data_IF_841543211283
#
_entry.id   IF_841543211283
#
_cell.length_a   1.000
_cell.length_b   1.000
_cell.length_c   1.000
_cell.angle_alpha   90.00
_cell.angle_beta   90.00
_cell.angle_gamma   90.00
#
_symmetry.space_group_name_H-M   'P 1'
#
loop_
_entity.id
_entity.type
_entity.pdbx_description
1 polymer ?
#
# COMPACT_ATOMS: atom_id res chain seq x y z
N UNK A 1 8.41 3.29 18.73
CA UNK A 1 8.94 2.32 18.25
C UNK A 1 9.96 3.33 16.99
N UNK A 2 10.65 3.16 16.00
CA UNK A 2 11.25 4.45 14.83
C UNK A 2 10.18 3.78 14.12
N UNK A 3 9.44 5.28 13.48
CA UNK A 3 8.57 5.35 12.99
C UNK A 3 8.88 4.96 11.50
N UNK A 4 8.36 4.09 10.52
CA UNK A 4 9.05 3.64 9.21
C UNK A 4 8.78 4.83 8.56
N UNK A 5 9.54 5.01 7.69
CA UNK A 5 9.15 6.14 6.72
C UNK A 5 8.78 5.64 5.15
N UNK A 6 8.17 6.86 4.77
CA UNK A 6 7.27 6.29 3.74
C UNK A 6 8.67 5.94 2.53
N UNK A 7 9.63 6.59 2.27
CA UNK A 7 10.83 6.22 1.21
C UNK A 7 11.27 4.58 1.39
N UNK A 8 11.63 4.42 3.15
CA UNK A 8 11.76 2.56 3.64
C UNK A 8 10.47 1.71 2.23
N UNK A 9 9.56 2.32 3.09
CA UNK A 9 8.44 1.70 2.46
C UNK A 9 8.09 1.88 0.71
N UNK A 10 8.74 2.42 -0.06
CA UNK A 10 9.10 2.74 -1.02
C UNK A 10 9.93 2.18 -1.74
N UNK A 11 11.27 2.02 -1.28
CA UNK A 11 12.38 1.36 -1.69
C UNK A 11 12.30 0.15 -1.67
N UNK A 12 11.72 -0.45 -0.58
CA UNK A 12 11.44 -2.05 0.12
C UNK A 12 10.19 -2.46 -0.90
N UNK A 13 9.50 -1.88 -1.76
CA UNK A 13 8.73 -2.18 -3.23
C UNK A 13 7.32 -2.59 -2.46
N UNK A 14 6.90 -2.29 -1.13
CA UNK A 14 5.98 -2.06 -0.34
C UNK A 14 4.46 -1.74 -0.76
N UNK A 15 4.34 -0.73 -1.55
CA UNK A 15 3.27 -0.64 -2.67
C UNK A 15 2.96 -1.42 -3.67
N UNK A 16 3.59 -2.23 -3.95
CA UNK A 16 2.97 -3.35 -4.64
C UNK A 16 2.11 -4.32 -4.48
N UNK A 17 0.84 -3.87 -4.96
CA UNK A 17 -0.38 -5.26 -4.56
C UNK A 17 -0.54 -6.40 -6.11
N UNK A 18 -1.44 -6.76 -5.90
CA UNK A 18 -1.73 -7.78 -6.91
C UNK A 18 -2.44 -7.79 -8.07
N UNK A 19 -2.56 -8.39 -9.65
CA UNK A 19 -2.90 -7.89 -10.16
C UNK A 19 -4.53 -7.73 -10.19
N UNK A 20 -4.78 -6.95 -11.04
CA UNK A 20 -6.14 -5.98 -10.66
C UNK A 20 -7.39 -7.29 -11.00
N UNK A 21 -6.93 -8.56 -11.95
CA UNK A 21 -8.38 -9.93 -11.94
C UNK A 21 -8.36 -10.74 -10.52
N UNK A 22 -7.19 -10.66 -9.36
CA UNK A 22 -6.91 -11.36 -8.48
C UNK A 22 -7.10 -9.99 -6.93
N UNK A 23 -8.55 -9.11 -7.08
CA UNK A 23 -7.84 -8.32 -6.16
C UNK A 23 -9.46 -8.44 -4.96
N UNK A 24 -9.33 -8.10 -4.06
CA UNK A 24 -10.63 -7.99 -3.12
C UNK A 24 -11.40 -6.40 -2.86
N UNK A 25 -12.53 -6.64 -3.57
CA UNK A 25 -13.49 -5.24 -3.84
C UNK A 25 -13.51 -4.02 -2.61
N UNK A 26 -13.31 -5.09 -1.29
CA UNK A 26 -12.73 -4.09 -0.20
C UNK A 26 -11.41 -3.55 -0.52
N UNK A 27 -10.51 -3.69 -1.07
CA UNK A 27 -9.26 -2.88 -0.31
C UNK A 27 -9.43 -1.39 -1.39
N UNK A 28 -10.14 -1.49 -2.22
CA UNK A 28 -10.46 0.19 -3.39
C UNK A 28 -10.14 1.13 -2.38
N UNK A 29 -10.30 1.38 -0.92
CA UNK A 29 -10.16 1.94 -0.30
C UNK A 29 -8.76 2.53 -0.01
N UNK A 30 -7.62 1.20 -0.05
CA UNK A 30 -6.66 1.38 0.04
C UNK A 30 -5.40 1.44 -1.23
N UNK A 31 -6.23 1.30 -2.46
CA UNK A 31 -5.58 1.55 -3.62
C UNK A 31 -5.38 2.84 -4.19
N UNK A 32 -3.93 3.07 -4.51
CA UNK A 32 -4.11 4.78 -5.19
C UNK A 32 -4.36 4.38 -6.73
N UNK A 33 -3.76 3.73 -7.31
CA UNK A 33 -3.95 3.48 -8.76
C UNK A 33 -4.03 1.87 -9.25
N UNK A 34 -4.04 1.41 -10.65
CA UNK A 34 -3.03 0.68 -11.16
C UNK A 34 -2.33 1.17 -12.23
N UNK A 35 -1.43 0.55 -12.29
CA UNK A 35 -0.20 0.63 -13.13
C UNK A 35 -0.36 -1.14 -13.49
N UNK A 36 0.49 -1.12 -14.95
CA UNK A 36 0.36 -2.24 -15.93
C UNK A 36 -0.16 -3.27 -15.26
N UNK A 37 -1.20 -3.35 -14.79
CA UNK A 37 -2.25 -4.32 -14.32
C UNK A 37 -1.89 -4.68 -13.46
N UNK A 38 -1.10 -3.82 -12.43
CA UNK A 38 -1.12 -4.47 -10.62
C UNK A 38 -1.43 -3.36 -10.22
N UNK A 39 -2.24 -3.35 -8.90
CA UNK A 39 -2.94 -2.49 -7.53
C UNK A 39 -1.25 -1.88 -7.37
N UNK A 40 -1.36 -0.68 -7.36
CA UNK A 40 -0.83 0.34 -6.53
C UNK A 40 -1.33 0.73 -5.42
N UNK A 41 -0.63 0.12 -3.93
CA UNK A 41 -1.32 0.78 -2.38
C UNK A 41 -1.06 2.42 -2.04
N UNK A 42 -1.89 2.60 -1.53
CA UNK A 42 -1.69 4.17 -0.91
C UNK A 42 -0.61 3.85 0.24
N UNK A 43 0.62 4.01 0.04
CA UNK A 43 1.93 3.98 1.06
C UNK A 43 1.40 5.33 2.35
N UNK A 44 0.48 6.12 2.28
CA UNK A 44 -0.04 7.73 3.06
C UNK A 44 -0.72 6.71 3.77
N UNK A 45 -1.82 5.99 3.64
CA UNK A 45 -2.67 5.21 4.09
C UNK A 45 -2.24 4.47 5.39
N UNK A 46 -1.38 2.92 4.79
CA UNK A 46 -0.65 2.35 5.31
C UNK A 46 0.22 2.91 6.32
N UNK A 47 0.82 4.19 6.35
CA UNK A 47 1.91 4.92 7.20
C UNK A 47 0.71 5.27 8.53
N UNK A 48 -0.17 6.17 8.58
CA UNK A 48 -1.35 5.89 9.19
C UNK A 48 -1.69 4.34 9.84
N UNK A 49 -2.21 3.66 9.00
CA UNK A 49 -2.61 2.56 10.06
C UNK A 49 -1.65 1.65 10.67
N UNK A 50 -0.48 1.82 10.25
CA UNK A 50 0.82 1.00 11.04
C UNK A 50 0.71 1.96 12.15
N UNK A 51 0.84 3.20 12.42
CA UNK A 51 0.67 4.38 13.88
C UNK A 51 -0.81 4.19 14.58
N UNK A 52 -1.60 3.28 13.98
CA UNK A 52 -2.55 3.00 14.90
C UNK A 52 -2.69 1.21 15.55
N UNK A 53 -2.33 0.59 14.38
CA UNK A 53 -1.70 -1.18 15.03
C UNK A 53 -0.25 -0.94 15.67
N UNK A 54 0.68 -0.13 16.50
CA UNK A 54 1.60 -0.42 17.30
C UNK A 54 1.09 0.69 18.68
#
# INVERSE_FOLDING_TARGET
>A
MPAVSLEQLLSSGAHFGHLTRRWNPKMKEYIFMQKNGIHIIDLKKTQLALDHAL
#
